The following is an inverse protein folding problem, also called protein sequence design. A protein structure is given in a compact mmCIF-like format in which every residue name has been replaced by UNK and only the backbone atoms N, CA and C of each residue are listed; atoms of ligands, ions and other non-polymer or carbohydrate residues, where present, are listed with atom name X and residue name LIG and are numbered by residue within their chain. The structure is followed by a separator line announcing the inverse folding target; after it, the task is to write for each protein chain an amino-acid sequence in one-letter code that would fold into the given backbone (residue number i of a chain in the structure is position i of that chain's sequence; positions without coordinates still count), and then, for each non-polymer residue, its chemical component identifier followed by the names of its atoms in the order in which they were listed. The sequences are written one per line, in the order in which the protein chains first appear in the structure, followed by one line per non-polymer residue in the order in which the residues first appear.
data_IF_269586522576
#
_entry.id   IF_269586522576
#
_cell.length_a   1.000
_cell.length_b   1.000
_cell.length_c   1.000
_cell.angle_alpha   90.00
_cell.angle_beta   90.00
_cell.angle_gamma   90.00
#
_symmetry.space_group_name_H-M   'P 1'
#
loop_
_entity.id
_entity.type
_entity.pdbx_description
1 polymer ?
#
# COMPACT_ATOMS: atom_id res chain seq x y z
N UNK A 1 -1.78 10.38 -3.48
CA UNK A 1 -0.56 9.71 -2.70
C UNK A 1 -1.24 9.84 -0.86
N UNK A 2 -1.05 8.59 -0.38
CA UNK A 2 -0.96 8.43 0.56
C UNK A 2 0.25 7.93 1.49
N UNK A 3 0.45 8.60 2.46
CA UNK A 3 1.64 8.34 3.37
C UNK A 3 0.88 7.47 4.79
N UNK A 4 2.18 6.06 4.55
CA UNK A 4 1.88 5.11 5.68
C UNK A 4 2.23 4.82 6.92
N UNK A 5 2.56 5.01 8.02
CA UNK A 5 3.89 5.06 9.03
C UNK A 5 4.12 3.33 9.09
N UNK A 6 5.47 3.35 8.68
CA UNK A 6 5.89 1.67 9.38
C UNK A 6 6.46 1.35 10.52
N UNK A 7 6.21 0.44 11.11
CA UNK A 7 5.91 -0.82 12.21
C UNK A 7 8.09 -0.75 12.22
N UNK A 8 8.04 -0.33 13.50
CA UNK A 8 9.62 -0.62 13.70
C UNK A 8 10.10 -2.17 13.26
N UNK A 9 11.23 -2.10 12.34
CA UNK A 9 11.69 -3.17 11.91
C UNK A 9 11.31 -4.02 10.72
N UNK A 10 10.12 -3.27 10.30
CA UNK A 10 9.79 -3.97 9.76
C UNK A 10 10.33 -2.61 7.84
N UNK A 11 11.04 -1.89 8.36
CA UNK A 11 11.22 -1.09 6.80
C UNK A 11 12.49 -2.00 6.27
N UNK A 12 13.50 -2.61 7.05
CA UNK A 12 14.45 -3.97 6.71
C UNK A 12 13.74 -5.21 5.75
N UNK A 13 12.75 -5.41 6.14
CA UNK A 13 11.37 -5.77 5.19
C UNK A 13 11.41 -5.54 3.90
N UNK A 14 10.77 -4.17 3.38
CA UNK A 14 10.87 -3.27 2.64
C UNK A 14 11.52 -2.95 1.58
N UNK A 15 13.45 -2.86 2.41
CA UNK A 15 14.33 -2.22 1.75
C UNK A 15 14.91 -3.50 0.55
N UNK A 16 15.60 -2.91 -0.76
CA UNK A 16 15.91 -3.99 -1.89
C UNK A 16 14.68 -4.20 -2.68
N UNK A 17 14.15 -5.27 -2.75
CA UNK A 17 13.27 -6.01 -3.40
C UNK A 17 12.17 -6.43 -2.63
N UNK A 18 12.27 -6.13 -0.95
CA UNK A 18 11.00 -6.57 -0.46
C UNK A 18 9.63 -6.51 -0.92
N UNK A 19 9.38 -5.00 -0.64
CA UNK A 19 8.04 -3.97 -1.20
C UNK A 19 7.57 -4.63 -2.71
N UNK A 20 8.69 -4.88 -3.65
CA UNK A 20 8.07 -5.45 -4.72
C UNK A 20 7.91 -7.12 -4.91
N UNK A 21 8.31 -7.92 -3.91
CA UNK A 21 8.12 -9.34 -3.49
C UNK A 21 6.16 -9.30 -3.42
N UNK A 22 6.57 -8.23 -2.07
CA UNK A 22 5.20 -7.89 -1.55
C UNK A 22 3.35 -7.67 -2.26
N UNK A 23 4.24 -6.58 -3.75
CA UNK A 23 3.68 -6.74 -4.62
C UNK A 23 3.18 -8.09 -5.56
N UNK A 24 3.96 -8.28 -5.92
CA UNK A 24 3.81 -9.76 -6.48
C UNK A 24 3.13 -10.59 -6.08
N UNK A 25 3.11 -11.29 -4.56
CA UNK A 25 2.67 -11.85 -4.14
C UNK A 25 1.07 -11.10 -3.22
N UNK A 26 0.71 -10.29 -3.52
CA UNK A 26 -0.52 -9.93 -2.93
C UNK A 26 -1.21 -9.49 -4.64
N UNK A 27 -0.77 -9.12 -5.29
CA UNK A 27 -1.44 -8.92 -6.53
C UNK A 27 -1.02 -9.57 -7.83
N UNK A 28 0.11 -10.65 -7.65
CA UNK A 28 0.34 -11.33 -8.45
C UNK A 28 1.66 -10.72 -9.91
N UNK A 29 1.42 -9.52 -10.52
CA UNK A 29 2.25 -8.73 -11.36
C UNK A 29 2.60 -7.38 -10.19
N UNK A 30 4.02 -7.39 -10.47
CA UNK A 30 4.52 -5.88 -9.75
C UNK A 30 5.53 -5.68 -11.10
N UNK A 31 5.51 -4.41 -12.02
CA UNK A 31 6.78 -3.65 -12.21
C UNK A 31 7.55 -3.00 -11.48
N UNK A 32 8.87 -2.56 -11.83
CA UNK A 32 9.35 -1.43 -11.04
C UNK A 32 10.11 -0.48 -11.95
N UNK A 33 10.16 0.56 -11.42
CA UNK A 33 10.81 1.56 -12.19
C UNK A 33 11.41 2.56 -11.26
N UNK A 34 12.72 1.79 -11.25
CA UNK A 34 13.85 2.70 -10.46
C UNK A 34 13.49 2.18 -8.75
N UNK A 35 12.79 3.12 -7.85
CA UNK A 35 13.24 2.76 -6.63
C UNK A 35 11.31 2.62 -6.36
N UNK A 36 10.48 3.03 -7.41
CA UNK A 36 8.90 2.37 -7.60
C UNK A 36 8.62 1.39 -8.19
N UNK A 37 7.88 0.51 -7.06
CA UNK A 37 7.23 -0.63 -7.83
C UNK A 37 6.08 -0.09 -7.91
N UNK A 38 5.30 -0.69 -9.36
CA UNK A 38 4.27 -0.54 -9.85
C UNK A 38 3.34 -1.89 -10.22
N UNK A 39 2.29 -1.23 -9.65
CA UNK A 39 1.04 -2.38 -9.70
C UNK A 39 -0.06 -1.94 -10.50
N UNK A 40 -0.83 -2.76 -11.02
CA UNK A 40 -2.45 -3.06 -12.02
C UNK A 40 -2.88 -4.24 -11.22
N UNK A 41 -3.86 -3.66 -10.34
CA UNK A 41 -5.00 -4.69 -10.65
C UNK A 41 -6.54 -4.72 -10.10
N UNK A 42 -7.38 -5.24 -10.80
CA UNK A 42 -8.59 -5.16 -10.38
C UNK A 42 -9.08 -4.01 -11.31
N UNK A 43 -9.69 -3.15 -9.83
CA UNK A 43 -10.44 -1.56 -10.02
C UNK A 43 -9.05 -0.63 -9.79
N UNK A 44 -8.15 -0.87 -9.95
CA UNK A 44 -6.47 0.08 -10.16
C UNK A 44 -6.17 -0.13 -11.17
N UNK A 45 -5.98 0.95 -11.86
CA UNK A 45 -5.24 1.02 -13.19
C UNK A 45 -4.45 1.29 -13.22
N UNK A 46 -3.60 1.98 -12.26
CA UNK A 46 -2.02 2.15 -11.62
C UNK A 46 -1.81 2.06 -9.79
N UNK A 47 -1.24 1.71 -9.64
CA UNK A 47 -0.88 1.56 -7.89
C UNK A 47 0.78 1.79 -8.17
N UNK A 48 1.45 3.06 -7.80
CA UNK A 48 2.90 2.89 -7.53
C UNK A 48 3.22 3.04 -6.03
N UNK A 49 3.89 2.08 -5.75
CA UNK A 49 4.46 2.38 -4.01
C UNK A 49 6.29 2.52 -4.11
N UNK A 50 6.32 3.01 -2.76
CA UNK A 50 7.39 3.02 -2.60
C UNK A 50 8.01 3.40 -1.31
N UNK A 51 9.48 3.37 -0.54
CA UNK A 51 9.48 3.34 0.51
C UNK A 51 10.70 4.41 0.82
N UNK A 52 10.70 5.28 1.76
CA UNK A 52 12.10 5.97 1.89
C UNK A 52 12.55 5.03 3.86
N UNK A 53 11.82 4.46 3.78
CA UNK A 53 12.60 3.64 4.79
C UNK A 53 12.46 3.64 6.51
N UNK A 54 11.53 5.27 6.51
CA UNK A 54 10.83 5.53 7.02
C UNK A 54 9.07 5.56 7.35
N UNK A 55 8.54 5.58 6.11
CA UNK A 55 7.55 5.30 5.48
C UNK A 55 7.25 5.25 4.40
N UNK A 56 5.86 4.46 4.07
CA UNK A 56 5.64 3.44 3.07
C UNK A 56 4.97 4.86 2.21
N UNK A 57 5.04 5.39 0.87
CA UNK A 57 4.39 6.23 -0.32
C UNK A 57 3.46 5.23 -0.84
N UNK A 58 1.87 5.25 -1.08
CA UNK A 58 1.42 4.58 -2.02
C UNK A 58 0.58 5.45 -2.60
N UNK A 59 0.70 5.53 -4.48
CA UNK A 59 0.34 6.43 -4.66
C UNK A 59 -1.05 5.43 -6.00
N UNK A 60 -2.63 5.54 -5.68
CA UNK A 60 -3.41 4.83 -6.28
C UNK A 60 -4.19 5.27 -7.50
N UNK A 61 -4.33 5.28 -8.76
CA UNK A 61 -5.37 5.42 -9.68
C UNK A 61 -6.29 4.40 -9.86
N UNK A 62 -7.60 4.56 -9.65
CA UNK A 62 -8.47 4.08 -9.85
C UNK A 62 -9.12 4.33 -11.01
N UNK A 63 -9.66 2.77 -11.65
CA UNK A 63 -10.37 3.34 -12.55
C UNK A 63 -11.53 3.39 -12.39
N UNK A 64 -12.26 4.94 -13.10
CA UNK A 64 -13.71 4.75 -13.17
C UNK A 64 -14.34 3.62 -14.01
N UNK A 65 -15.05 3.44 -13.47
CA UNK A 65 -16.47 2.38 -13.95
C UNK A 65 -16.05 0.91 -13.52
N UNK A 66 -15.47 0.50 -12.64
CA UNK A 66 -15.02 -1.01 -12.00
C UNK A 66 -16.16 -1.13 -11.49
N UNK A 67 -16.20 -2.60 -12.00
CA UNK A 67 -18.00 -3.26 -10.76
C UNK A 67 -17.53 -3.36 -9.36
N UNK A 68 -18.50 -3.49 -8.46
CA UNK A 68 -18.79 -3.37 -7.20
C UNK A 68 -17.70 -4.76 -6.62
N UNK A 69 -18.48 -5.54 -7.36
CA UNK A 69 -17.17 -7.43 -6.89
C UNK A 69 -15.93 -6.89 -6.83
N UNK A 70 -15.15 -6.46 -7.74
CA UNK A 70 -13.98 -5.89 -8.27
C UNK A 70 -13.31 -4.89 -7.58
N UNK A 71 -14.00 -4.14 -7.24
CA UNK A 71 -13.52 -2.83 -6.33
C UNK A 71 -13.41 -3.32 -4.67
N UNK A 72 -14.49 -4.36 -4.24
CA UNK A 72 -14.54 -5.08 -3.17
C UNK A 72 -12.52 -6.15 -3.20
N UNK A 73 -12.65 -7.09 -4.50
CA UNK A 73 -11.74 -7.63 -4.11
C UNK A 73 -10.46 -6.77 -3.93
N UNK A 74 -10.62 -5.86 -5.04
CA UNK A 74 -8.85 -4.83 -5.28
C UNK A 74 -8.97 -3.92 -3.69
N UNK A 75 -9.87 -3.96 -2.82
CA UNK A 75 -9.94 -3.15 -1.76
C UNK A 75 -9.32 -4.33 -0.71
N UNK A 76 -9.70 -5.41 -0.69
CA UNK A 76 -9.11 -6.88 -0.11
C UNK A 76 -7.89 -6.71 -0.15
N UNK A 77 -7.25 -7.26 -1.29
CA UNK A 77 -5.59 -7.10 -2.20
C UNK A 77 -5.18 -5.95 -1.45
N UNK A 78 -5.40 -4.54 -1.79
CA UNK A 78 -4.44 -3.30 -1.19
C UNK A 78 -4.78 -3.01 0.28
N UNK A 79 -5.46 -3.71 0.65
CA UNK A 79 -5.60 -3.99 2.53
C UNK A 79 -4.11 -5.02 2.66
N UNK A 80 -4.15 -6.33 2.40
CA UNK A 80 -3.24 -7.28 2.52
C UNK A 80 -2.32 -6.99 2.03
N UNK A 81 -1.81 -6.08 1.12
CA UNK A 81 -0.45 -5.38 0.52
C UNK A 81 -0.18 -4.58 1.85
N UNK A 82 -0.82 -3.66 1.96
CA UNK A 82 -0.48 -2.41 3.17
C UNK A 82 -0.22 -3.37 4.17
N UNK A 83 -0.98 -4.36 4.66
CA UNK A 83 -0.48 -4.97 6.39
C UNK A 83 0.76 -5.76 5.73
N UNK A 84 1.04 -6.41 5.46
CA UNK A 84 2.60 -7.17 4.74
C UNK A 84 3.27 -5.95 4.51
N UNK A 85 3.08 -4.41 4.01
CA UNK A 85 4.57 -3.71 3.29
C UNK A 85 4.47 -2.70 4.71
N UNK A 86 3.49 -2.21 5.68
CA UNK A 86 4.11 -1.43 7.08
C UNK A 86 3.91 -2.32 8.49
N UNK A 87 3.54 -3.60 8.17
CA UNK A 87 3.23 -4.19 9.61
C UNK A 87 2.36 -4.66 10.30
N UNK A 88 1.21 -3.15 10.08
CA UNK A 88 0.00 -2.85 10.66
C UNK A 88 -0.92 -3.64 10.03
N UNK A 89 -2.12 -4.22 10.77
CA UNK A 89 -3.39 -4.53 10.45
C UNK A 89 -4.11 -3.46 9.86
N UNK A 90 -5.32 -3.92 8.97
CA UNK A 90 -6.35 -2.99 8.50
C UNK A 90 -7.14 -1.90 9.82
N UNK A 91 -7.15 -2.84 10.93
CA UNK A 91 -7.68 -2.51 12.15
C UNK A 91 -6.73 -1.45 12.71
N UNK A 92 -5.62 -1.58 13.19
CA UNK A 92 -4.28 -1.04 13.48
C UNK A 92 -3.94 0.37 13.17
N UNK A 93 -4.34 0.59 11.09
CA UNK A 93 -3.86 1.67 10.25
C UNK A 93 -4.79 2.61 10.59
N UNK A 94 -6.57 1.86 10.89
CA UNK A 94 -6.77 3.23 10.87
C UNK A 94 -7.47 3.70 12.11
N UNK A 95 -6.96 2.86 12.86
CA UNK A 95 -6.56 3.51 14.55
C UNK A 95 -5.29 5.18 14.28
N UNK A 96 -4.16 4.26 13.72
CA UNK A 96 -3.25 4.98 13.89
C UNK A 96 -3.62 6.11 12.62
N UNK A 97 -4.61 6.17 11.33
CA UNK A 97 -4.76 7.18 10.43
C UNK A 97 -5.75 8.22 11.65
N UNK A 98 -6.47 7.43 12.57
CA UNK A 98 -7.79 8.57 13.49
C UNK A 98 -6.41 9.29 14.25
N UNK A 99 -5.58 8.53 14.66
CA UNK A 99 -5.06 9.04 15.57
C UNK A 99 -3.58 10.55 14.82
N UNK A 100 -3.33 10.26 13.91
CA UNK A 100 -2.88 11.09 12.96
C UNK A 100 -3.41 12.25 12.70
N UNK A 101 -5.06 12.02 12.38
CA UNK A 101 -5.63 12.85 12.11
C UNK A 101 -6.11 13.85 13.22
N UNK A 102 -5.99 13.29 14.54
CA UNK A 102 -6.18 14.04 15.92
C UNK A 102 -5.36 15.10 16.23
N UNK A 103 -3.94 14.09 15.84
CA UNK A 103 -2.84 14.97 16.60
C UNK A 103 -2.20 15.92 15.13
N UNK A 104 -2.94 15.80 14.05
CA UNK A 104 -2.96 17.02 13.43
C UNK A 104 -4.25 18.02 12.92
N UNK A 105 -4.79 17.86 13.89
CA UNK A 105 -6.41 19.31 13.95
C UNK A 105 -5.38 20.54 14.50
N UNK A 106 -5.96 21.20 14.10
CA UNK A 106 -5.49 23.02 14.20
C UNK A 106 -6.15 23.45 15.19
#
# INVERSE_FOLDING_TARGET
MRDYELKRGIAKTLEGDGLRQIGVETFGEAGTQGSHVIVSFGAIEKMIAWTDGKKLFVDTTMKPGAPDHVATETIKAFNTFLERATGYTAKERSKKAQAAAKKGGP
#
